data_IF_333392945267
#
_entry.id   IF_333392945267
#
_cell.length_a   1.000
_cell.length_b   1.000
_cell.length_c   1.000
_cell.angle_alpha   90.00
_cell.angle_beta   90.00
_cell.angle_gamma   90.00
#
_symmetry.space_group_name_H-M   'P 1'
#
loop_
_entity.id
_entity.type
_entity.pdbx_description
1 polymer ?
#
# COMPACT_ATOMS: atom_id res chain seq x y z
N UNK A 1 16.91 13.59 -10.09
CA UNK A 1 15.36 14.23 -10.24
C UNK A 1 15.16 15.62 -11.28
N UNK A 2 14.77 15.50 -12.46
CA UNK A 2 14.60 17.31 -12.72
C UNK A 2 13.73 17.73 -11.73
N UNK A 3 14.01 18.92 -11.71
CA UNK A 3 13.96 20.29 -10.51
C UNK A 3 12.41 20.36 -10.67
N UNK A 4 11.65 19.32 -11.40
CA UNK A 4 9.87 19.97 -11.88
C UNK A 4 9.07 18.68 -11.67
N UNK A 5 9.18 17.76 -11.18
CA UNK A 5 9.11 16.42 -10.41
C UNK A 5 8.37 16.68 -9.27
N UNK A 6 7.50 16.07 -9.03
CA UNK A 6 6.79 16.36 -7.54
C UNK A 6 7.45 15.17 -6.84
N UNK A 7 7.51 14.95 -5.44
CA UNK A 7 7.80 14.27 -4.49
C UNK A 7 6.71 13.37 -4.44
N UNK A 8 6.40 12.42 -3.69
CA UNK A 8 5.84 11.62 -3.10
C UNK A 8 4.91 12.25 -2.19
N UNK A 9 5.92 12.77 -1.82
CA UNK A 9 4.84 13.57 -0.08
C UNK A 9 3.77 14.66 -0.84
N UNK A 10 4.58 15.13 -1.63
CA UNK A 10 3.96 15.85 -2.59
C UNK A 10 2.70 15.74 -3.21
N UNK A 11 2.65 14.25 -3.54
CA UNK A 11 1.03 14.20 -4.23
C UNK A 11 0.25 13.10 -2.96
N UNK A 12 1.28 12.37 -2.55
CA UNK A 12 0.19 12.25 -1.16
C UNK A 12 -0.70 13.63 -0.56
N UNK A 13 -0.24 14.20 -0.41
CA UNK A 13 -0.37 16.06 0.50
C UNK A 13 -1.56 16.58 -0.62
N UNK A 14 -1.50 16.68 -1.62
CA UNK A 14 -2.47 17.30 -2.73
C UNK A 14 -3.68 16.52 -2.98
N UNK A 15 -3.44 14.72 -2.98
CA UNK A 15 -4.42 13.87 -2.88
C UNK A 15 -5.38 13.73 -1.54
N UNK A 16 -4.89 14.45 -0.46
CA UNK A 16 -5.77 14.87 0.74
C UNK A 16 -6.17 16.24 0.69
N UNK A 17 -5.31 17.00 0.05
CA UNK A 17 -6.48 18.70 0.16
C UNK A 17 -7.20 18.43 -1.04
N UNK A 18 -6.84 17.39 -2.26
CA UNK A 18 -8.64 17.54 -2.78
C UNK A 18 -9.74 16.51 -2.63
N UNK A 19 -9.29 15.54 -1.68
CA UNK A 19 -9.96 14.22 -1.68
C UNK A 19 -10.13 13.34 -2.36
N UNK A 20 -8.85 13.03 -2.74
CA UNK A 20 -8.71 11.91 -3.90
C UNK A 20 -7.43 10.86 -2.43
N UNK A 21 -6.88 10.18 -3.23
CA UNK A 21 -6.00 9.00 -2.97
C UNK A 21 -5.20 8.76 -3.65
N UNK A 22 -4.13 8.48 -3.45
CA UNK A 22 -2.70 7.54 -4.06
C UNK A 22 -2.79 6.02 -4.03
N UNK A 23 -3.36 5.14 -5.22
CA UNK A 23 -3.08 4.02 -5.25
C UNK A 23 -1.38 2.84 -4.80
N UNK A 24 -1.90 2.50 -3.66
CA UNK A 24 -0.66 1.58 -3.84
C UNK A 24 -0.84 0.22 -3.83
N UNK A 25 -0.08 -0.76 -4.66
CA UNK A 25 -0.19 -1.77 -5.07
C UNK A 25 1.25 -2.85 -4.94
N UNK A 26 1.13 -4.15 -4.35
CA UNK A 26 1.94 -5.00 -4.32
C UNK A 26 2.53 -5.72 -5.72
N UNK A 27 3.60 -5.52 -5.67
CA UNK A 27 4.34 -6.50 -6.66
C UNK A 27 5.12 -7.73 -6.07
N UNK A 28 5.17 -8.83 -6.85
CA UNK A 28 6.37 -9.98 -6.72
C UNK A 28 6.89 -10.74 -7.52
N UNK A 29 6.87 -9.64 -8.74
CA UNK A 29 7.69 -10.35 -10.05
C UNK A 29 7.19 -9.37 -11.18
N UNK A 30 8.58 -9.36 -12.20
CA UNK A 30 8.33 -8.13 -12.99
C UNK A 30 6.70 -7.65 -13.97
N UNK A 31 6.01 -8.93 -14.25
CA UNK A 31 4.70 -9.08 -14.81
C UNK A 31 3.68 -8.13 -13.85
N UNK A 32 3.83 -8.37 -12.87
CA UNK A 32 3.27 -7.59 -11.41
C UNK A 32 3.56 -5.90 -11.62
N UNK A 33 4.73 -5.59 -11.92
CA UNK A 33 5.01 -4.53 -11.76
C UNK A 33 4.62 -3.96 -12.56
N UNK A 34 4.76 -4.43 -14.08
CA UNK A 34 4.78 -3.79 -15.42
C UNK A 34 2.59 -3.67 -15.68
N UNK A 35 2.48 -4.44 -15.21
CA UNK A 35 0.39 -4.26 -14.82
C UNK A 35 0.32 -3.38 -14.03
N UNK A 36 0.75 -2.63 -13.04
CA UNK A 36 0.27 -1.60 -11.89
C UNK A 36 0.98 -0.24 -12.74
N UNK A 37 2.40 0.02 -13.31
CA UNK A 37 3.11 0.81 -14.08
C UNK A 37 2.29 0.76 -15.08
N UNK A 38 1.74 0.28 -16.14
CA UNK A 38 0.93 1.12 -17.32
C UNK A 38 -0.42 0.57 -16.72
N UNK A 39 -1.14 0.53 -15.79
CA UNK A 39 -2.54 0.61 -15.14
C UNK A 39 -2.19 2.60 -14.80
N UNK A 40 -0.82 2.70 -14.05
CA UNK A 40 -1.01 4.45 -13.43
C UNK A 40 -0.44 5.40 -14.68
N UNK A 41 0.21 4.72 -15.98
CA UNK A 41 0.07 5.48 -17.37
C UNK A 41 -1.39 5.75 -17.49
N UNK A 42 -1.86 4.54 -17.99
CA UNK A 42 -3.01 5.15 -18.62
C UNK A 42 -4.27 5.69 -17.89
N UNK A 43 -4.20 5.40 -17.04
CA UNK A 43 -4.59 6.60 -15.87
C UNK A 43 -3.90 8.08 -15.67
N UNK A 44 -3.45 8.15 -16.30
CA UNK A 44 -2.39 9.17 -15.74
C UNK A 44 -2.18 9.63 -14.09
N UNK A 45 -2.09 8.99 -13.28
CA UNK A 45 -1.75 9.18 -12.19
C UNK A 45 -0.71 8.90 -10.99
N UNK A 46 -0.17 9.29 -10.27
CA UNK A 46 0.51 8.74 -9.72
C UNK A 46 0.72 7.15 -8.49
N UNK A 47 1.47 6.46 -8.72
CA UNK A 47 1.24 5.04 -7.89
C UNK A 47 2.59 4.93 -6.93
N UNK A 48 1.68 4.07 -5.81
CA UNK A 48 3.17 3.01 -4.75
C UNK A 48 2.69 1.64 -5.48
N UNK A 49 4.23 1.68 -5.49
CA UNK A 49 4.23 0.35 -5.75
C UNK A 49 5.31 -0.27 -4.55
N UNK A 50 4.71 -1.61 -3.64
CA UNK A 50 5.09 -2.03 -2.56
C UNK A 50 5.77 -3.25 -2.70
N UNK A 51 6.55 -3.39 -1.89
CA UNK A 51 7.20 -4.84 -1.34
C UNK A 51 7.40 -5.45 -0.08
N UNK A 52 6.69 -6.44 0.58
CA UNK A 52 6.59 -6.81 1.72
C UNK A 52 7.98 -7.57 2.31
N UNK A 53 8.34 -7.84 3.46
CA UNK A 53 9.26 -8.74 3.31
C UNK A 53 9.16 -9.96 2.58
N UNK A 54 7.95 -10.40 2.54
CA UNK A 54 8.33 -11.90 1.78
C UNK A 54 8.07 -11.94 0.56
N UNK A 55 7.90 -10.20 0.03
CA UNK A 55 7.77 -10.34 -1.50
C UNK A 55 9.46 -9.81 -1.85
N UNK A 56 9.79 -9.39 -1.18
CA UNK A 56 11.46 -9.29 -0.71
C UNK A 56 12.68 -10.21 -0.65
N UNK A 57 11.62 -11.27 -0.12
CA UNK A 57 12.72 -12.84 -0.57
C UNK A 57 12.67 -13.25 -1.99
N UNK A 58 11.42 -12.79 -2.38
CA UNK A 58 11.50 -13.57 -4.01
C UNK A 58 12.11 -12.38 -4.94
N UNK A 59 11.76 -11.34 -4.74
CA UNK A 59 12.36 -10.14 -5.83
C UNK A 59 13.61 -9.72 -5.57
N UNK A 60 14.10 -9.74 -4.39
CA UNK A 60 15.26 -9.46 -4.28
C UNK A 60 15.18 -7.65 -3.72
N UNK A 61 15.72 -6.80 -2.30
CA UNK A 61 15.53 -5.35 -2.20
C UNK A 61 15.99 -4.56 -2.84
N UNK A 62 17.17 -4.82 -3.19
CA UNK A 62 17.88 -3.71 -4.31
C UNK A 62 17.27 -3.89 -5.73
N UNK A 63 17.21 -4.95 -5.88
CA UNK A 63 16.30 -5.66 -7.25
C UNK A 63 15.10 -4.74 -7.85
N UNK A 64 14.54 -4.74 -6.35
CA UNK A 64 13.06 -4.11 -6.63
C UNK A 64 13.40 -2.59 -6.31
N UNK A 65 14.68 -2.07 -6.32
CA UNK A 65 14.92 -0.61 -6.50
C UNK A 65 15.19 -0.36 -7.47
N UNK A 66 16.07 -0.82 -8.10
CA UNK A 66 16.84 -1.02 -9.56
C UNK A 66 15.33 -1.14 -10.72
N UNK A 67 14.56 -1.86 -10.43
CA UNK A 67 13.35 -2.26 -11.29
C UNK A 67 12.70 -1.07 -10.95
N UNK A 68 12.07 -0.88 -10.13
CA UNK A 68 11.28 0.58 -10.28
C UNK A 68 11.95 1.59 -11.10
N UNK A 69 12.69 1.76 -10.25
CA UNK A 69 13.99 2.91 -11.07
C UNK A 69 13.65 3.20 -12.33
N UNK A 70 14.13 1.54 -13.74
CA UNK A 70 14.06 1.56 -14.52
C UNK A 70 12.76 2.07 -15.26
N UNK A 71 11.76 1.36 -14.70
CA UNK A 71 10.73 1.42 -15.07
C UNK A 71 10.03 2.79 -14.91
N UNK A 72 9.90 3.36 -14.00
CA UNK A 72 9.98 5.08 -14.09
C UNK A 72 10.45 6.02 -14.70
N UNK A 73 11.78 5.63 -14.96
CA UNK A 73 12.72 6.57 -16.40
C UNK A 73 11.54 5.90 -17.67
N UNK A 74 11.51 4.43 -18.01
CA UNK A 74 11.18 4.26 -19.14
C UNK A 74 9.48 4.63 -19.52
N UNK A 75 8.91 4.63 -18.32
CA UNK A 75 7.24 5.13 -18.81
C UNK A 75 7.11 6.36 -18.77
N UNK A 76 8.12 7.21 -17.64
CA UNK A 76 8.03 8.55 -17.52
C UNK A 76 6.93 8.95 -16.85
N UNK A 77 6.66 8.28 -15.85
CA UNK A 77 5.29 8.61 -14.82
C UNK A 77 5.73 8.57 -13.11
N UNK A 78 5.36 8.88 -12.67
CA UNK A 78 5.41 9.02 -11.02
C UNK A 78 5.40 7.64 -10.78
N UNK A 79 5.88 6.84 -10.76
CA UNK A 79 6.13 5.85 -9.66
C UNK A 79 6.65 5.61 -8.73
N UNK A 80 6.29 5.19 -7.57
CA UNK A 80 7.41 5.16 -5.96
C UNK A 80 7.54 4.09 -5.21
N UNK A 81 8.31 3.51 -5.09
CA UNK A 81 8.68 2.09 -4.23
C UNK A 81 8.08 2.33 -2.41
N UNK A 82 7.78 1.56 -2.45
CA UNK A 82 7.50 1.47 -0.53
C UNK A 82 7.95 0.00 -0.05
N UNK A 83 8.54 0.14 0.90
CA UNK A 83 8.86 -1.37 2.01
C UNK A 83 7.48 -1.44 3.20
N UNK A 84 6.52 -2.27 2.23
CA UNK A 84 5.40 -2.47 2.84
C UNK A 84 5.69 -3.39 4.10
N UNK A 85 4.72 -3.23 5.64
CA UNK A 85 5.22 -3.86 6.37
C UNK A 85 6.58 -4.72 6.94
N UNK A 86 7.46 -3.74 7.53
CA UNK A 86 8.19 -4.06 8.11
C UNK A 86 8.59 -4.27 9.63
N UNK A 87 8.83 -5.06 10.14
CA UNK A 87 8.87 -5.51 11.55
C UNK A 87 9.72 -5.28 12.48
N UNK A 88 10.40 -4.48 11.80
CA UNK A 88 12.06 -4.53 12.87
C UNK A 88 12.62 -2.69 12.25
N UNK A 89 13.07 -2.47 12.71
CA UNK A 89 14.06 -0.94 13.26
C UNK A 89 15.03 -1.24 11.50
N UNK A 90 15.81 -2.65 11.59
CA UNK A 90 16.52 -3.10 10.95
C UNK A 90 16.31 -3.27 9.40
N UNK A 91 15.33 -4.25 8.77
CA UNK A 91 14.36 -4.05 8.05
C UNK A 91 13.87 -2.93 7.33
N UNK A 92 13.23 -2.03 7.75
CA UNK A 92 13.30 -0.29 7.43
C UNK A 92 14.15 0.18 7.52
N UNK A 93 15.94 0.02 7.74
CA UNK A 93 17.30 0.98 7.39
C UNK A 93 17.34 0.41 6.13
N UNK A 94 17.43 -1.05 5.94
CA UNK A 94 18.08 -1.87 4.61
C UNK A 94 17.22 -1.05 3.73
N UNK A 95 15.72 -1.40 3.63
CA UNK A 95 15.33 -0.80 2.83
C UNK A 95 15.49 1.06 2.42
N UNK A 96 15.89 1.70 3.03
CA UNK A 96 15.85 3.18 3.10
C UNK A 96 17.48 3.20 2.50
N UNK A 97 18.67 2.45 2.84
CA UNK A 97 19.53 2.21 2.08
C UNK A 97 19.81 1.99 0.87
N UNK A 98 18.84 0.59 0.46
CA UNK A 98 18.12 0.26 -0.90
C UNK A 98 17.44 1.27 -1.99
N UNK A 99 16.99 2.73 -1.11
CA UNK A 99 16.57 3.68 -2.53
C UNK A 99 15.31 3.47 -2.42
N UNK A 100 14.20 2.91 -1.47
CA UNK A 100 12.83 3.37 -0.86
C UNK A 100 12.10 4.34 -0.79
N UNK A 101 11.33 4.62 -1.30
CA UNK A 101 10.81 6.14 -1.30
C UNK A 101 9.93 6.54 0.05
N UNK A 102 9.41 5.29 0.30
CA UNK A 102 8.94 5.31 1.83
C UNK A 102 8.73 3.86 2.31
N UNK A 103 9.00 3.96 3.71
CA UNK A 103 8.80 2.70 4.54
C UNK A 103 7.71 2.34 5.45
N UNK A 104 7.10 1.66 5.60
CA UNK A 104 6.09 1.57 6.80
C UNK A 104 6.61 0.59 7.77
N UNK A 105 6.76 1.07 9.35
CA UNK A 105 7.38 0.18 10.40
C UNK A 105 5.45 0.01 10.83
N UNK A 106 5.47 -1.74 10.69
CA UNK A 106 4.34 -2.32 11.88
C UNK A 106 4.08 -2.86 12.58
N UNK A 107 4.65 -2.09 14.16
CA UNK A 107 4.30 -1.62 15.57
C UNK A 107 3.06 -2.02 15.66
N UNK A 108 1.83 -2.89 15.59
CA UNK A 108 0.53 -2.67 15.48
C UNK A 108 0.72 -3.79 16.57
N UNK A 109 1.27 -4.91 16.36
CA UNK A 109 1.54 -5.94 17.55
C UNK A 109 2.71 -5.62 19.11
N UNK A 110 2.98 -4.76 18.88
CA UNK A 110 3.79 -4.49 20.22
C UNK A 110 3.39 -3.35 21.24
N UNK A 111 3.43 -3.04 22.63
CA UNK A 111 3.03 -2.30 23.36
C UNK A 111 3.37 -0.55 22.71
N UNK A 112 2.69 0.11 22.51
CA UNK A 112 2.46 1.29 22.43
C UNK A 112 3.65 1.72 22.68
N UNK A 113 4.22 1.79 23.93
CA UNK A 113 5.64 2.60 24.25
C UNK A 113 6.70 1.56 23.22
N UNK A 114 7.29 0.52 23.05
CA UNK A 114 7.78 -0.24 22.13
C UNK A 114 7.36 -0.09 20.89
N UNK A 115 6.22 0.32 20.18
CA UNK A 115 6.14 1.13 18.67
C UNK A 115 6.34 2.43 18.62
N UNK A 116 6.36 3.49 19.68
CA UNK A 116 6.66 4.90 19.37
C UNK A 116 8.25 4.64 19.72
N UNK A 117 8.78 4.13 20.45
CA UNK A 117 10.58 3.97 20.34
C UNK A 117 11.39 3.44 19.12
N UNK A 118 10.51 2.59 18.62
CA UNK A 118 11.27 1.58 17.42
C UNK A 118 10.64 2.66 16.24
N UNK A 119 9.74 3.26 15.77
CA UNK A 119 9.23 4.61 15.27
C UNK A 119 9.75 4.91 15.22
N UNK A 120 10.20 5.86 16.26
CA UNK A 120 10.84 6.94 16.56
C UNK A 120 12.87 7.00 16.14
N UNK A 121 13.22 5.41 15.73
CA UNK A 121 14.18 5.39 15.83
C UNK A 121 14.40 4.99 13.60
N UNK A 122 13.14 4.75 13.58
CA UNK A 122 12.92 4.50 12.11
C UNK A 122 13.19 6.17 11.05
N UNK A 123 12.50 6.66 12.10
CA UNK A 123 11.36 8.57 11.40
C UNK A 123 13.66 9.27 11.45
N UNK A 124 13.71 8.88 12.65
CA UNK A 124 15.42 9.39 12.83
C UNK A 124 16.17 9.16 11.63
N UNK A 125 16.41 7.68 11.41
CA UNK A 125 17.17 7.11 10.20
C UNK A 125 16.81 7.68 8.94
N UNK A 126 15.32 7.87 8.75
CA UNK A 126 15.05 8.23 7.26
C UNK A 126 15.36 9.87 7.34
N UNK A 127 14.98 10.54 8.03
CA UNK A 127 15.44 12.39 8.51
C UNK A 127 16.84 12.55 8.42
N UNK A 128 17.99 11.67 8.58
CA UNK A 128 19.24 11.09 8.75
C UNK A 128 19.84 10.65 7.20
N UNK A 129 19.11 9.78 6.32
CA UNK A 129 19.73 9.71 5.00
C UNK A 129 19.61 11.08 3.91
N UNK A 130 19.25 11.81 4.69
CA UNK A 130 19.13 13.12 3.08
C UNK A 130 18.58 13.14 2.33
N UNK A 131 17.35 12.16 2.54
CA UNK A 131 16.28 11.73 1.46
C UNK A 131 15.40 11.87 1.85
N UNK A 132 14.38 12.29 0.89
CA UNK A 132 13.01 13.08 1.18
C UNK A 132 12.36 11.40 1.47
N UNK A 133 12.61 10.84 2.37
CA UNK A 133 11.86 9.07 2.36
C UNK A 133 10.19 9.44 3.34
N UNK A 134 9.45 8.76 3.46
CA UNK A 134 8.24 8.89 3.90
C UNK A 134 8.26 7.93 4.98
N UNK A 135 7.87 8.17 6.16
CA UNK A 135 8.38 6.82 6.90
C UNK A 135 6.38 6.60 7.78
N UNK A 136 5.61 5.43 7.54
CA UNK A 136 4.66 5.15 7.62
C UNK A 136 4.29 4.33 9.09
N UNK A 137 3.49 4.95 10.07
CA UNK A 137 3.57 4.03 11.16
C UNK A 137 2.09 3.39 10.87
N UNK A 138 1.92 1.91 12.07
CA UNK A 138 0.85 1.17 11.79
C UNK A 138 0.22 0.75 13.48
N UNK A 139 -1.03 1.48 13.57
CA UNK A 139 -1.47 1.35 14.89
C UNK A 139 -3.09 0.97 14.64
N UNK A 140 -3.06 -0.54 15.41
CA UNK A 140 -4.41 -1.43 15.68
C UNK A 140 -4.04 -2.62 14.67
N UNK A 141 -4.22 -3.58 15.07
CA UNK A 141 -3.79 -4.74 14.52
C UNK A 141 -5.18 -5.48 13.78
N UNK A 142 -4.85 -5.65 12.17
CA UNK A 142 -5.99 -5.92 11.45
C UNK A 142 -5.53 -7.47 10.65
N UNK A 143 -4.43 -7.71 11.06
CA UNK A 143 -4.34 -9.03 10.74
C UNK A 143 -2.95 -9.14 9.53
N UNK A 144 -2.43 -10.17 9.42
CA UNK A 144 -1.33 -10.13 8.37
C UNK A 144 -1.17 -11.41 7.16
N UNK A 145 -2.57 -11.50 6.64
CA UNK A 145 -2.87 -12.25 5.41
C UNK A 145 -3.83 -11.60 4.28
N UNK A 146 -2.12 -11.89 3.15
CA UNK A 146 -2.82 -11.33 1.45
C UNK A 146 -3.67 -12.54 1.25
N UNK A 147 -4.50 -13.43 1.68
CA UNK A 147 -5.30 -14.61 1.21
C UNK A 147 -6.80 -14.39 0.94
N UNK A 148 -7.80 -15.22 0.40
CA UNK A 148 -9.06 -15.37 0.06
C UNK A 148 -9.37 -16.05 1.74
N UNK A 149 -10.55 -14.94 2.47
CA UNK A 149 -10.44 -15.69 3.58
C UNK A 149 -12.23 -16.01 3.79
N UNK A 150 -11.99 -17.27 4.89
CA UNK A 150 -13.66 -17.90 5.11
C UNK A 150 -14.26 -16.90 6.26
N UNK A 151 -13.53 -16.02 6.83
CA UNK A 151 -13.91 -15.56 8.03
C UNK A 151 -12.88 -14.67 8.94
N UNK A 152 -13.12 -13.83 10.29
CA UNK A 152 -12.38 -13.09 10.25
C UNK A 152 -11.31 -13.08 10.92
N UNK A 153 -9.74 -13.01 10.29
CA UNK A 153 -8.55 -12.98 10.74
C UNK A 153 -8.14 -13.79 12.46
N UNK A 154 -7.71 -14.52 12.61
CA UNK A 154 -7.38 -14.85 13.91
C UNK A 154 -6.67 -13.77 14.62
N UNK A 155 -7.21 -13.18 16.20
CA UNK A 155 -6.46 -12.39 16.82
C UNK A 155 -6.88 -10.60 16.03
N UNK A 156 -7.49 -10.50 15.18
CA UNK A 156 -8.48 -9.61 14.57
C UNK A 156 -9.60 -9.53 15.64
N UNK A 157 -10.17 -8.46 15.43
CA UNK A 157 -11.09 -7.98 17.03
C UNK A 157 -11.96 -6.76 15.93
N UNK A 158 -13.20 -6.38 15.04
CA UNK A 158 -13.13 -5.48 14.25
C UNK A 158 -14.08 -4.75 14.82
N UNK A 159 -14.12 -4.69 16.41
CA UNK A 159 -14.68 -3.52 17.10
C UNK A 159 -13.23 -2.87 17.92
N UNK A 160 -12.41 -3.73 17.82
CA UNK A 160 -11.48 -2.76 18.52
C UNK A 160 -10.50 -1.72 17.81
N UNK A 161 -10.97 -0.32 17.35
CA UNK A 161 -10.72 0.22 16.02
C UNK A 161 -9.75 1.20 17.20
N UNK A 162 -8.39 1.82 16.42
CA UNK A 162 -7.86 3.10 16.59
C UNK A 162 -8.16 3.99 17.50
N UNK A 163 -7.86 4.41 18.32
CA UNK A 163 -8.41 5.68 19.55
C UNK A 163 -7.82 6.74 18.97
N UNK A 164 -8.32 7.65 18.55
CA UNK A 164 -8.27 9.22 17.95
C UNK A 164 -6.91 9.72 19.19
N UNK A 165 -7.07 9.61 20.29
CA UNK A 165 -5.70 10.19 21.72
C UNK A 165 -4.95 9.15 21.66
N UNK A 166 -4.62 7.70 21.33
CA UNK A 166 -3.42 7.27 21.02
C UNK A 166 -2.58 7.44 19.70
N UNK A 167 -3.51 7.45 18.45
CA UNK A 167 -2.98 7.94 17.22
C UNK A 167 -2.57 8.73 17.07
N UNK A 168 -2.87 9.63 17.83
CA UNK A 168 -2.51 11.33 18.18
C UNK A 168 -1.27 11.42 18.95
N UNK A 169 -1.06 10.62 19.79
CA UNK A 169 0.55 10.64 20.81
C UNK A 169 1.65 9.77 19.71
N UNK A 170 0.74 8.57 19.22
CA UNK A 170 2.09 7.98 18.16
C UNK A 170 2.43 9.08 17.06
N UNK A 171 1.84 9.70 16.69
CA UNK A 171 2.11 10.44 15.48
C UNK A 171 2.80 11.77 16.12
N UNK A 172 2.42 12.24 17.73
CA UNK A 172 3.14 13.64 17.96
C UNK A 172 4.89 13.02 18.81
N UNK A 173 4.66 11.75 18.83
CA UNK A 173 5.98 11.47 19.72
C UNK A 173 7.00 10.69 18.96
N UNK A 174 6.41 10.18 17.68
CA UNK A 174 7.14 9.36 16.55
C UNK A 174 7.72 10.88 15.49
N UNK A 175 6.83 11.80 15.05
CA UNK A 175 7.38 12.54 14.14
C UNK A 175 7.25 12.02 12.80
N UNK A 176 6.67 10.72 12.50
CA UNK A 176 6.25 9.78 11.69
C UNK A 176 5.26 10.85 10.86
N UNK A 177 5.53 10.43 8.65
CA UNK A 177 4.15 11.40 8.00
C UNK A 177 2.82 10.58 7.73
N UNK A 178 2.83 9.42 7.87
CA UNK A 178 1.89 8.84 7.69
C UNK A 178 0.89 8.12 8.86
N UNK A 179 -0.40 7.76 9.06
CA UNK A 179 -0.69 6.52 9.64
C UNK A 179 -1.72 5.80 9.45
N UNK A 180 -1.81 4.54 9.48
CA UNK A 180 -2.31 3.11 9.17
C UNK A 180 -3.22 2.45 10.42
N UNK A 181 -4.71 3.26 10.53
CA UNK A 181 -5.79 2.85 11.60
C UNK A 181 -6.31 1.92 11.63
N UNK A 182 -6.36 1.11 12.19
CA UNK A 182 -7.34 -0.11 12.50
C UNK A 182 -8.71 0.77 12.27
N UNK A 183 -10.14 0.41 11.26
CA UNK A 183 -10.90 1.44 11.44
C UNK A 183 -12.06 0.19 11.04
N UNK A 184 -11.67 -1.23 11.15
CA UNK A 184 -12.91 -1.91 10.64
C UNK A 184 -12.17 -2.96 9.21
N UNK A 185 -11.30 -2.15 8.69
CA UNK A 185 -10.16 -3.32 8.03
C UNK A 185 -10.20 -4.08 8.27
N UNK A 186 -9.72 -5.22 7.33
CA UNK A 186 -8.52 -6.78 7.16
C UNK A 186 -7.60 -6.70 6.14
N UNK A 187 -6.72 -7.32 6.68
CA UNK A 187 -6.12 -8.41 5.88
C UNK A 187 -6.58 -9.02 5.24
N UNK A 188 -6.38 -9.48 3.55
CA UNK A 188 -7.03 -10.65 3.02
C UNK A 188 -8.52 -9.39 2.40
N UNK A 189 -9.42 -10.83 2.11
CA UNK A 189 -10.40 -10.50 1.39
C UNK A 189 -11.55 -11.52 1.73
N UNK A 190 -12.64 -11.61 1.96
CA UNK A 190 -13.67 -12.51 2.46
C UNK A 190 -14.02 -13.29 1.05
N UNK A 191 -14.24 -14.52 1.21
CA UNK A 191 -14.97 -15.19 -0.40
C UNK A 191 -16.27 -14.78 -0.16
N UNK A 192 -16.24 -14.09 -1.86
CA UNK A 192 -17.85 -13.51 -2.11
C UNK A 192 -17.28 -12.00 -2.15
N UNK A 193 -16.13 -11.70 -1.54
CA UNK A 193 -15.75 -10.04 -2.03
C UNK A 193 -16.67 -9.04 -1.59
N UNK A 194 -17.31 -9.55 -0.10
CA UNK A 194 -18.04 -8.60 0.40
C UNK A 194 -17.00 -8.61 1.92
N UNK A 195 -16.08 -7.53 2.43
CA UNK A 195 -15.48 -7.68 3.42
C UNK A 195 -16.21 -6.42 4.53
N UNK A 196 -16.06 -6.30 5.82
CA UNK A 196 -16.32 -5.73 7.03
C UNK A 196 -16.91 -4.16 6.53
N UNK A 197 -17.72 -3.53 7.17
CA UNK A 197 -17.37 -2.03 5.94
C UNK A 197 -16.57 -1.31 7.46
N UNK A 198 -15.95 -0.23 6.61
CA UNK A 198 -15.08 0.80 7.81
C UNK A 198 -16.18 1.47 8.22
N UNK A 199 -15.40 1.66 9.61
CA UNK A 199 -15.81 3.03 10.65
C UNK A 199 -15.53 4.59 9.86
N UNK A 200 -16.47 5.23 8.92
CA UNK A 200 -16.29 6.40 8.45
C UNK A 200 -15.70 7.40 9.79
N UNK A 201 -17.28 7.72 10.56
CA UNK A 201 -17.08 8.03 11.54
C UNK A 201 -15.64 8.25 12.44
N UNK A 202 -15.02 7.13 12.93
CA UNK A 202 -13.56 6.86 13.41
C UNK A 202 -12.37 7.28 12.77
N UNK A 203 -12.68 7.37 11.24
CA UNK A 203 -11.53 7.95 9.86
C UNK A 203 -11.24 9.07 10.36
N UNK A 204 -13.09 9.74 10.05
CA UNK A 204 -12.79 11.41 10.38
C UNK A 204 -12.03 11.96 11.85
N UNK A 205 -12.69 10.92 13.13
CA UNK A 205 -12.01 11.69 14.20
C UNK A 205 -10.44 11.02 14.52
N UNK A 206 -10.35 9.85 13.67
CA UNK A 206 -8.66 10.11 13.69
C UNK A 206 -7.83 11.54 12.71
N UNK A 207 -8.30 11.51 11.56
CA UNK A 207 -7.77 12.68 10.41
C UNK A 207 -7.76 14.05 11.19
N UNK A 208 -8.67 14.11 12.24
CA UNK A 208 -8.93 15.43 12.44
C UNK A 208 -7.76 15.68 14.11
N UNK A 209 -7.64 14.35 14.69
CA UNK A 209 -6.70 14.57 15.72
C UNK A 209 -5.25 14.78 15.55
N UNK A 210 -4.86 13.69 13.86
CA UNK A 210 -3.43 13.69 13.91
C UNK A 210 -2.89 14.66 12.93
N UNK A 211 -3.78 15.37 11.77
CA UNK A 211 -3.13 16.16 11.20
C UNK A 211 -2.33 15.64 9.97
N UNK A 212 -1.71 14.35 9.83
CA UNK A 212 -1.01 13.55 9.04
C UNK A 212 -2.02 13.20 7.81
N UNK A 213 -1.39 12.54 6.44
CA UNK A 213 -2.17 11.80 5.74
C UNK A 213 -2.58 10.32 6.70
N UNK A 214 -3.59 9.76 6.03
CA UNK A 214 -4.10 8.80 6.73
C UNK A 214 -4.25 7.41 6.15
N UNK A 215 -3.43 6.11 5.82
CA UNK A 215 -3.56 4.94 4.78
C UNK A 215 -4.36 4.48 5.25
N UNK A 216 -5.08 3.64 4.49
CA UNK A 216 -6.23 2.50 4.27
C UNK A 216 -5.62 1.25 3.54
N UNK A 217 -5.21 0.35 4.98
CA UNK A 217 -4.51 -1.18 4.72
C UNK A 217 -5.82 -2.01 4.19
N UNK A 218 -5.54 -3.13 3.63
CA UNK A 218 -6.57 -4.62 3.50
C UNK A 218 -7.85 -3.61 3.11
N UNK A 219 -7.37 -2.68 1.97
CA UNK A 219 -8.88 -2.11 0.95
C UNK A 219 -9.65 -3.47 -0.05
N UNK A 220 -8.81 -4.44 -0.66
CA UNK A 220 -9.24 -5.08 -1.10
C UNK A 220 -10.95 -5.75 -0.64
N UNK A 221 -12.21 -5.59 -1.22
CA UNK A 221 -13.56 -6.15 -0.80
C UNK A 221 -13.98 -4.70 -0.44
N UNK A 222 -13.42 -3.29 -0.37
CA UNK A 222 -13.61 -2.23 0.20
C UNK A 222 -14.39 -1.34 -0.07
N UNK A 223 -14.43 -1.84 -1.84
CA UNK A 223 -15.15 -0.73 -2.76
C UNK A 223 -16.35 0.32 -2.59
N UNK A 224 -17.07 -0.35 -1.85
CA UNK A 224 -18.44 0.33 -1.49
C UNK A 224 -17.76 1.60 -0.46
N UNK A 225 -16.92 1.62 -0.12
CA UNK A 225 -16.49 2.32 1.35
C UNK A 225 -15.83 2.98 0.73
N UNK A 226 -15.12 2.94 -0.55
CA UNK A 226 -13.69 4.11 -0.97
C UNK A 226 -13.94 5.52 -0.38
N UNK A 227 -15.07 5.97 -1.46
CA UNK A 227 -15.36 7.42 -1.47
C UNK A 227 -15.74 8.22 -0.42
N UNK A 228 -16.37 7.09 0.88
CA UNK A 228 -16.55 8.04 2.50
C UNK A 228 -15.28 8.08 2.99
N UNK A 229 -14.56 7.12 3.10
CA UNK A 229 -13.50 7.36 3.89
C UNK A 229 -12.02 7.82 3.01
N UNK A 230 -12.22 8.24 2.06
CA UNK A 230 -11.29 9.08 1.35
C UNK A 230 -11.80 10.55 1.51
N UNK A 231 -12.99 11.15 1.51
CA UNK A 231 -13.97 11.86 1.59
C UNK A 231 -13.32 12.41 3.69
N UNK A 232 -13.19 11.21 4.00
CA UNK A 232 -13.26 11.20 5.98
C UNK A 232 -11.80 11.48 5.90
N UNK A 233 -10.61 11.30 5.34
CA UNK A 233 -8.95 11.41 5.06
C UNK A 233 -8.50 10.91 4.78
N UNK A 234 -8.38 9.51 4.30
CA UNK A 234 -7.67 8.37 3.66
C UNK A 234 -7.29 9.06 2.58
N UNK A 235 -6.03 9.13 2.27
CA UNK A 235 -5.13 9.54 1.41
C UNK A 235 -4.39 8.57 0.62
N UNK A 236 -3.62 7.35 0.93
CA UNK A 236 -3.85 6.45 0.26
C UNK A 236 -4.71 5.50 0.83
N UNK A 237 -4.33 3.88 -0.10
CA UNK A 237 -5.21 3.24 -0.36
C UNK A 237 -4.72 1.82 -0.87
N UNK A 238 -4.21 0.78 0.29
CA UNK A 238 -3.53 -0.24 0.23
C UNK A 238 -4.61 -1.78 -0.69
N UNK A 239 -4.41 -1.73 -1.91
CA UNK A 239 -5.15 -2.80 -2.43
C UNK A 239 -4.05 -4.21 -2.72
N UNK A 240 -4.20 -5.56 -2.46
CA UNK A 240 -3.13 -6.27 -2.56
C UNK A 240 -3.92 -7.87 -3.21
N UNK A 241 -4.60 -8.53 -2.30
CA UNK A 241 -5.27 -9.52 -2.42
C UNK A 241 -6.13 -9.91 -3.85
N UNK A 242 -6.85 -8.76 -4.17
CA UNK A 242 -7.85 -8.43 -5.29
C UNK A 242 -6.66 -8.36 -6.99
N UNK A 243 -5.76 -7.76 -6.56
CA UNK A 243 -4.78 -7.79 -7.91
C UNK A 243 -4.29 -9.42 -7.77
N UNK A 244 -3.72 -9.74 -6.72
CA UNK A 244 -3.08 -11.22 -6.97
C UNK A 244 -4.18 -12.09 -7.26
N UNK A 245 -5.60 -11.92 -6.89
CA UNK A 245 -6.97 -12.71 -7.27
C UNK A 245 -6.54 -12.77 -9.21
N UNK A 246 -6.85 -11.85 -9.50
CA UNK A 246 -6.56 -10.71 -10.88
C UNK A 246 -5.67 -12.03 -11.84
N UNK A 247 -4.31 -11.52 -10.93
CA UNK A 247 -3.66 -12.20 -11.84
C UNK A 247 -3.65 -13.79 -11.97
N UNK A 248 -3.69 -14.53 -10.96
CA UNK A 248 -3.28 -15.83 -10.59
C UNK A 248 -4.73 -16.64 -11.70
N UNK A 249 -5.85 -15.76 -11.87
CA UNK A 249 -6.94 -16.37 -12.59
C UNK A 249 -6.69 -15.89 -13.78
N UNK A 250 -6.02 -15.17 -14.43
CA UNK A 250 -5.83 -14.82 -16.05
C UNK A 250 -4.42 -15.42 -16.04
N UNK A 251 -3.83 -16.34 -15.03
CA UNK A 251 -2.61 -17.59 -15.48
C UNK A 251 -3.71 -18.47 -15.70
N UNK A 252 -4.99 -18.97 -15.00
CA UNK A 252 -5.11 -20.24 -15.38
C UNK A 252 -5.96 -20.42 -16.30
N UNK A 253 -7.24 -19.08 -16.66
CA UNK A 253 -7.85 -19.07 -17.97
C UNK A 253 -6.77 -19.50 -19.60
N UNK A 254 -5.22 -18.53 -19.61
CA UNK A 254 -4.17 -19.11 -20.00
C UNK A 254 -4.18 -20.39 -20.37
N UNK A 255 -3.58 -21.14 -19.80
CA UNK A 255 -3.24 -22.08 -19.63
C UNK A 255 -3.96 -23.03 -19.92
N UNK A 256 -5.82 -23.31 -18.77
CA UNK A 256 -6.59 -23.80 -19.84
C UNK A 256 -6.99 -23.83 -20.94
N UNK A 257 -7.29 -23.01 -21.72
CA UNK A 257 -6.73 -23.05 -23.11
C UNK A 257 -5.96 -23.14 -23.82
N UNK A 258 -4.65 -23.07 -23.75
CA UNK A 258 -3.91 -23.00 -23.98
C UNK A 258 -2.18 -24.27 -23.43
N UNK A 259 -2.80 -25.57 -23.59
CA UNK A 259 -2.34 -26.58 -22.77
C UNK A 259 -1.25 -26.48 -22.75
N UNK A 260 -0.94 -26.43 -24.56
CA UNK A 260 0.66 -27.25 -24.96
C UNK A 260 1.85 -25.64 -24.94
N UNK A 261 0.94 -24.73 -24.65
CA UNK A 261 1.79 -23.51 -24.51
C UNK A 261 2.80 -23.22 -23.45
N UNK A 262 3.77 -23.72 -23.35
CA UNK A 262 5.34 -23.16 -22.47
C UNK A 262 6.31 -22.09 -22.16
N UNK A 263 5.98 -21.20 -22.57
CA UNK A 263 6.71 -19.88 -23.00
C UNK A 263 6.10 -18.88 -22.01
N UNK A 264 7.09 -19.02 -20.89
CA UNK A 264 6.25 -18.26 -19.77
C UNK A 264 6.17 -16.92 -20.12
N UNK A 265 6.30 -15.94 -21.47
CA UNK A 265 6.18 -14.78 -21.33
C UNK A 265 4.81 -14.54 -21.85
N UNK A 266 4.02 -15.59 -22.17
CA UNK A 266 2.93 -15.54 -23.14
C UNK A 266 1.84 -16.00 -22.12
N UNK A 267 1.92 -16.96 -20.59
CA UNK A 267 0.58 -16.83 -19.75
C UNK A 267 1.23 -15.75 -18.86
N UNK A 268 2.26 -15.10 -18.51
CA UNK A 268 2.57 -14.30 -17.88
C UNK A 268 1.80 -12.88 -18.46
N UNK A 269 1.78 -12.31 -19.63
CA UNK A 269 1.23 -11.54 -20.31
C UNK A 269 0.09 -11.33 -20.15
N UNK A 270 -0.93 -12.36 -20.34
CA UNK A 270 -2.52 -13.02 -19.99
C UNK A 270 -2.54 -12.81 -18.40
N UNK A 271 -1.61 -12.79 -17.29
CA UNK A 271 -1.54 -12.56 -15.94
C UNK A 271 -1.69 -11.15 -15.47
N UNK A 272 -0.76 -10.90 -16.36
CA UNK A 272 -0.62 -9.22 -16.18
C UNK A 272 -1.69 -8.35 -16.43
N UNK A 273 -2.18 -8.54 -18.23
CA UNK A 273 -3.56 -7.85 -18.32
C UNK A 273 -4.75 -8.03 -17.68
N UNK A 274 -4.98 -9.35 -16.88
CA UNK A 274 -5.92 -9.58 -15.93
C UNK A 274 -5.64 -8.42 -14.63
N UNK A 275 -4.58 -8.14 -14.10
CA UNK A 275 -4.19 -7.45 -13.24
C UNK A 275 -4.14 -6.22 -13.22
N UNK A 276 -3.39 -5.56 -14.35
CA UNK A 276 -3.58 -4.44 -15.06
C UNK A 276 -4.92 -3.72 -14.66
N UNK A 277 -6.01 -4.56 -15.48
CA UNK A 277 -7.70 -4.07 -15.99
C UNK A 277 -7.74 -3.53 -13.73
N UNK A 278 -7.70 -4.63 -12.89
CA UNK A 278 -8.02 -4.24 -11.53
C UNK A 278 -7.42 -3.22 -11.03
N UNK A 279 -6.23 -2.68 -11.70
CA UNK A 279 -5.29 -1.78 -10.76
C UNK A 279 -5.78 -0.47 -11.66
N UNK A 280 -6.19 -0.27 -12.64
CA UNK A 280 -6.74 0.48 -13.39
C UNK A 280 -8.38 1.22 -13.14
N UNK A 281 -9.26 0.51 -12.58
CA UNK A 281 -9.90 0.44 -12.04
C UNK A 281 -10.07 1.08 -10.28
N UNK A 282 -9.15 0.44 -10.04
CA UNK A 282 -9.13 0.95 -8.18
C UNK A 282 -8.59 2.39 -8.75
N UNK A 283 -7.33 2.59 -9.79
CA UNK A 283 -6.70 4.35 -9.58
C UNK A 283 -7.84 5.14 -9.95
N UNK A 284 -8.74 4.36 -11.12
CA UNK A 284 -10.02 5.75 -11.24
C UNK A 284 -10.77 6.37 -10.05
N UNK A 285 -11.17 5.28 -9.57
CA UNK A 285 -11.67 5.23 -8.29
C UNK A 285 -11.34 6.14 -7.05
N UNK A 286 -9.89 5.61 -6.95
CA UNK A 286 -9.21 6.87 -5.61
C UNK A 286 -9.04 8.14 -6.69
N UNK A 287 -8.50 8.53 -7.27
CA UNK A 287 -8.47 9.75 -8.24
C UNK A 287 -10.23 10.22 -8.21
N UNK A 288 -11.16 9.34 -7.95
CA UNK A 288 -12.35 10.12 -8.62
C UNK A 288 -12.89 10.47 -9.92
N UNK A 289 -12.30 10.01 -10.67
CA UNK A 289 -11.92 10.20 -12.18
C UNK A 289 -13.29 9.16 -12.79
N UNK A 290 -14.08 9.75 -13.53
CA UNK A 290 -15.40 9.29 -13.59
C UNK A 290 -15.28 8.51 -15.53
#
# INVERSE_FOLDING_TARGET
MNSSEKSLREYIQEAKDNKKAVGHFNFSNLEGLWAIAHAAQAVGVPVIVGVSEGEQEAVGLEEAAALVKTVRADLNIPIFLNADHHYSVESVKAAIDAGFDSVIFDGAKLSMEDNIAQAKECVAYARASGRDVIVEVELGYIGQSSKVLDGVPEGVALDMLTIPEDAKRLIQETGADMLAPAVGNIHGMFKGGVDPRLDIGRIKEIADAVGVPLVLHGGSGNDADFDAAIEAGMAVVHVNTELRKAYTDGLKAYLEAHPDDVAPYKYGDAAKEAMQKVAEEKLRAFSRMK
#
